data_IF_423536326541
#
_entry.id   IF_423536326541
#
_cell.length_a   1.000
_cell.length_b   1.000
_cell.length_c   1.000
_cell.angle_alpha   90.00
_cell.angle_beta   90.00
_cell.angle_gamma   90.00
#
_symmetry.space_group_name_H-M   'P 1'
#
loop_
_entity.id
_entity.type
_entity.pdbx_description
1 polymer ?
#
# COMPACT_ATOMS: atom_id res chain seq x y z
N UNK A 1 -2.43 26.38 33.48
CA UNK A 1 -2.68 25.28 33.51
C UNK A 1 -4.43 24.73 32.18
N UNK A 2 -4.00 25.04 31.16
CA UNK A 2 -5.53 24.67 30.33
C UNK A 2 -5.21 24.22 29.30
N UNK A 3 -3.96 24.91 28.31
CA UNK A 3 -4.10 24.16 27.11
C UNK A 3 -3.70 22.99 26.65
N UNK A 4 -3.35 22.10 27.74
CA UNK A 4 -2.62 20.77 27.06
C UNK A 4 -3.65 19.58 27.61
N UNK A 5 -4.57 19.60 28.31
CA UNK A 5 -5.71 18.94 29.13
C UNK A 5 -6.72 18.65 27.72
N UNK A 6 -7.25 19.81 27.61
CA UNK A 6 -7.81 19.72 26.38
C UNK A 6 -7.68 19.08 25.14
N UNK A 7 -6.35 19.88 24.46
CA UNK A 7 -6.10 18.63 23.01
C UNK A 7 -5.68 17.65 23.34
N UNK A 8 -5.99 17.13 24.83
CA UNK A 8 -5.25 15.76 24.85
C UNK A 8 -6.70 14.69 25.29
N UNK A 9 -7.90 15.41 25.24
CA UNK A 9 -8.90 14.84 25.88
C UNK A 9 -9.97 14.71 24.60
N UNK A 10 -9.50 16.06 23.59
CA UNK A 10 -10.26 15.80 22.27
C UNK A 10 -9.37 14.96 21.41
N UNK A 11 -7.85 14.39 21.22
CA UNK A 11 -7.25 13.41 20.73
C UNK A 11 -7.24 12.04 21.34
N UNK A 12 -7.82 11.77 22.58
CA UNK A 12 -8.06 10.26 23.53
C UNK A 12 -10.04 9.94 22.33
N UNK A 13 -10.42 11.27 22.16
CA UNK A 13 -11.76 11.21 22.20
C UNK A 13 -11.75 11.06 20.66
N UNK A 14 -10.55 10.82 19.68
CA UNK A 14 -10.32 10.58 17.95
C UNK A 14 -10.62 8.80 17.92
N UNK A 15 -11.32 8.03 17.45
CA UNK A 15 -11.19 6.54 17.17
C UNK A 15 -10.00 6.46 16.61
N UNK A 16 -9.04 5.29 17.36
CA UNK A 16 -7.63 4.84 16.63
C UNK A 16 -6.86 5.62 17.12
N UNK A 17 -6.64 6.80 17.99
CA UNK A 17 -6.07 7.37 18.97
C UNK A 17 -4.92 6.81 19.33
N UNK A 18 -4.51 5.19 19.72
CA UNK A 18 -3.65 4.74 20.32
C UNK A 18 -2.59 4.31 19.18
N UNK A 19 -3.61 4.21 17.88
CA UNK A 19 -2.45 3.68 16.88
C UNK A 19 -2.15 4.77 15.83
N UNK A 20 -2.72 5.95 16.43
CA UNK A 20 -2.09 7.09 15.69
C UNK A 20 -0.89 7.90 16.15
N UNK A 21 -0.91 7.42 17.73
CA UNK A 21 0.35 7.46 18.58
C UNK A 21 1.28 6.54 18.78
N UNK A 22 1.19 5.26 18.38
CA UNK A 22 2.15 4.65 18.40
C UNK A 22 2.68 4.64 16.66
N UNK A 23 2.05 4.79 15.87
CA UNK A 23 2.76 5.07 14.32
C UNK A 23 3.53 6.19 14.55
N UNK A 24 3.40 7.42 15.17
CA UNK A 24 3.74 7.74 15.15
C UNK A 24 5.29 8.10 16.13
N UNK A 25 5.35 7.68 17.02
CA UNK A 25 6.33 7.00 17.98
C UNK A 25 7.09 6.07 16.80
N UNK A 26 6.46 4.99 16.54
CA UNK A 26 7.40 4.38 15.27
C UNK A 26 8.21 5.02 14.12
N UNK A 27 7.51 6.34 13.35
CA UNK A 27 7.97 6.97 12.60
C UNK A 27 9.37 7.46 12.75
N UNK A 28 8.76 7.97 14.24
CA UNK A 28 10.01 9.02 14.97
C UNK A 28 11.32 8.05 14.90
N UNK A 29 10.97 6.43 15.86
CA UNK A 29 12.12 6.01 16.29
C UNK A 29 11.87 4.35 15.52
N UNK A 30 11.77 3.91 14.16
CA UNK A 30 11.89 2.66 13.85
C UNK A 30 12.36 1.77 13.70
N UNK A 31 13.80 2.14 14.64
CA UNK A 31 14.92 0.62 14.73
C UNK A 31 14.26 -0.37 15.62
N UNK A 32 15.34 -1.37 14.99
CA UNK A 32 15.14 -2.42 15.38
C UNK A 32 15.68 -2.88 17.17
N UNK A 33 14.61 -2.51 17.83
CA UNK A 33 15.58 -2.75 19.52
C UNK A 33 15.15 -3.66 19.60
N UNK A 34 16.05 -4.22 20.68
CA UNK A 34 15.76 -5.37 21.79
C UNK A 34 16.00 -7.08 21.54
N UNK A 35 15.94 -7.57 22.32
CA UNK A 35 16.15 -9.62 21.97
C UNK A 35 14.69 -10.49 21.78
N UNK A 36 14.09 -9.56 21.90
CA UNK A 36 12.30 -10.37 21.84
C UNK A 36 11.13 -9.22 21.66
N UNK A 37 10.23 -9.76 21.23
CA UNK A 37 9.08 -8.73 20.38
C UNK A 37 8.09 -8.15 21.55
N UNK A 38 8.28 -9.10 23.04
CA UNK A 38 7.60 -8.45 24.18
C UNK A 38 8.20 -7.19 24.69
N UNK A 39 9.61 -7.16 24.73
CA UNK A 39 10.55 -5.69 24.90
C UNK A 39 10.70 -4.89 23.84
N UNK A 40 10.33 -5.42 22.76
CA UNK A 40 10.65 -4.32 21.48
C UNK A 40 9.50 -3.14 21.48
N UNK A 41 10.19 -2.30 20.34
CA UNK A 41 9.12 -0.84 19.85
C UNK A 41 8.06 -1.60 19.41
N UNK A 42 8.02 -3.07 18.85
CA UNK A 42 7.50 -3.71 17.86
C UNK A 42 6.13 -4.69 18.31
N UNK A 43 5.94 -4.42 19.64
CA UNK A 43 5.03 -5.59 20.35
C UNK A 43 3.45 -5.55 19.67
N UNK A 44 3.09 -4.03 19.40
CA UNK A 44 1.66 -3.86 18.98
C UNK A 44 1.45 -4.13 17.42
N UNK A 45 2.81 -4.06 16.90
CA UNK A 45 2.30 -4.31 15.18
C UNK A 45 1.36 -5.29 13.86
N UNK A 46 1.21 -5.99 15.33
CA UNK A 46 -0.12 -6.59 14.85
C UNK A 46 -1.64 -5.83 14.88
N UNK A 47 -1.79 -5.33 16.33
CA UNK A 47 -2.33 -4.73 16.27
C UNK A 47 -3.08 -3.06 15.18
N UNK A 48 -1.47 -2.45 15.27
CA UNK A 48 -1.63 -1.53 14.68
C UNK A 48 -2.04 -1.59 13.07
N UNK A 49 -1.64 -2.91 12.66
CA UNK A 49 -1.94 -3.58 11.35
C UNK A 49 -3.16 -3.56 11.31
N UNK A 50 -4.10 -4.16 11.92
CA UNK A 50 -5.87 -4.55 11.78
C UNK A 50 -5.78 -3.15 11.63
N UNK A 51 -5.32 -2.43 13.07
CA UNK A 51 -5.89 -0.86 13.24
C UNK A 51 -6.22 -0.17 11.72
N UNK A 52 -5.11 -0.47 11.06
CA UNK A 52 -5.12 0.65 9.86
C UNK A 52 -5.53 -0.16 8.63
N UNK A 53 -6.04 -1.51 8.74
CA UNK A 53 -7.10 -2.22 7.34
C UNK A 53 -8.45 -1.32 7.99
N UNK A 54 -8.66 -1.45 9.37
CA UNK A 54 -10.36 -0.96 9.40
C UNK A 54 -10.28 0.88 8.83
N UNK A 55 -8.90 1.89 9.33
CA UNK A 55 -9.37 3.24 9.53
C UNK A 55 -8.69 3.16 7.83
N UNK A 56 -8.20 1.88 6.88
CA UNK A 56 -8.08 2.25 5.12
C UNK A 56 -9.90 2.40 4.86
N UNK A 57 -10.29 1.18 5.33
CA UNK A 57 -12.39 1.00 5.08
C UNK A 57 -12.99 2.18 5.75
N UNK A 58 -12.60 2.69 6.92
CA UNK A 58 -13.09 3.81 7.12
C UNK A 58 -13.28 4.77 6.23
N UNK A 59 -12.08 5.77 5.73
CA UNK A 59 -11.12 6.48 5.25
C UNK A 59 -11.93 6.50 3.37
N UNK A 60 -11.84 4.91 2.72
CA UNK A 60 -12.27 4.63 1.67
C UNK A 60 -14.26 4.94 1.53
N UNK A 61 -14.85 4.15 2.69
CA UNK A 61 -16.31 4.82 2.83
C UNK A 61 -16.84 6.37 2.82
N UNK A 62 -15.57 6.93 3.85
CA UNK A 62 -15.77 8.28 4.11
C UNK A 62 -15.52 8.85 2.80
N UNK A 63 -14.59 8.88 2.06
CA UNK A 63 -14.05 9.73 0.46
C UNK A 63 -15.51 9.38 -0.44
N UNK A 64 -15.61 7.99 -0.40
CA UNK A 64 -16.52 7.78 -1.06
C UNK A 64 -18.12 8.66 -1.03
N UNK A 65 -18.91 9.05 0.27
CA UNK A 65 -19.76 9.03 1.03
C UNK A 65 -19.58 10.88 1.00
N UNK A 66 -18.45 11.77 1.27
CA UNK A 66 -18.44 13.15 1.21
C UNK A 66 -18.12 13.70 -0.35
N UNK A 67 -17.24 13.24 -0.73
CA UNK A 67 -16.29 13.56 -1.75
C UNK A 67 -16.68 12.59 -3.45
N UNK A 68 -17.97 12.40 -3.78
CA UNK A 68 -18.18 12.05 -4.77
C UNK A 68 -17.69 12.80 -6.10
N UNK A 69 -17.20 14.01 -5.87
CA UNK A 69 -17.07 15.25 -6.95
C UNK A 69 -15.39 15.54 -7.14
N UNK A 70 -14.77 14.85 -5.90
CA UNK A 70 -13.01 15.15 -6.01
C UNK A 70 -12.85 14.30 -7.16
N UNK A 71 -13.05 13.27 -7.41
CA UNK A 71 -13.01 12.26 -8.65
C UNK A 71 -14.19 11.93 -9.76
N UNK A 72 -14.47 12.41 -10.66
CA UNK A 72 -15.10 12.20 -11.60
C UNK A 72 -15.21 10.60 -11.78
N UNK A 73 -14.51 9.91 -11.54
CA UNK A 73 -15.13 8.10 -11.49
C UNK A 73 -15.58 8.06 -9.80
N UNK A 74 -16.33 7.35 -9.97
CA UNK A 74 -17.08 6.60 -8.92
C UNK A 74 -16.04 5.53 -8.73
N UNK A 75 -15.27 5.55 -7.71
CA UNK A 75 -13.98 4.47 -7.38
C UNK A 75 -14.41 3.97 -6.28
N UNK A 76 -15.79 3.83 -5.55
CA UNK A 76 -16.37 2.92 -4.80
C UNK A 76 -17.18 1.96 -5.37
N UNK A 77 -17.51 2.19 -6.89
CA UNK A 77 -18.21 0.77 -7.42
C UNK A 77 -17.23 0.29 -8.10
N UNK A 78 -16.15 0.55 -8.27
CA UNK A 78 -14.55 -0.03 -8.87
C UNK A 78 -14.13 -1.03 -8.18
N UNK A 79 -13.80 -0.56 -6.61
CA UNK A 79 -12.95 -1.09 -5.73
C UNK A 79 -13.92 -2.16 -4.38
N UNK A 80 -13.42 -3.19 -4.68
CA UNK A 80 -14.49 -3.91 -3.53
C UNK A 80 -13.77 -3.70 -1.99
N UNK A 81 -14.03 -2.77 -0.80
CA UNK A 81 -13.30 -2.67 0.03
C UNK A 81 -12.90 -3.88 0.48
N UNK A 82 -13.38 -4.70 1.00
CA UNK A 82 -12.89 -6.43 1.43
C UNK A 82 -11.74 -6.70 0.87
N UNK A 83 -12.21 -7.05 -0.81
CA UNK A 83 -10.91 -7.41 -1.25
C UNK A 83 -9.73 -6.46 -1.23
N UNK A 84 -9.68 -5.31 -1.10
CA UNK A 84 -8.88 -4.05 -0.96
C UNK A 84 -8.07 -4.60 0.65
N UNK A 85 -8.47 -5.27 1.32
CA UNK A 85 -8.13 -5.26 2.55
C UNK A 85 -7.40 -6.45 2.71
N UNK A 86 -8.71 -7.59 2.59
CA UNK A 86 -7.61 -8.96 2.24
C UNK A 86 -5.94 -8.77 1.18
N UNK A 87 -6.69 -7.76 0.30
CA UNK A 87 -4.92 -7.43 -0.93
C UNK A 87 -4.05 -6.65 -0.04
N UNK A 88 -3.89 -5.90 0.83
CA UNK A 88 -3.48 -5.35 1.54
C UNK A 88 -3.01 -5.88 2.88
N UNK A 89 -3.95 -6.98 3.07
CA UNK A 89 -3.33 -7.74 4.45
C UNK A 89 -2.57 -8.84 3.78
N UNK A 90 -2.83 -9.20 3.11
CA UNK A 90 -1.85 -10.59 2.25
C UNK A 90 -0.59 -10.27 1.30
N UNK A 91 -0.44 -8.81 1.22
CA UNK A 91 0.83 -8.36 0.44
C UNK A 91 1.77 -8.02 1.77
N UNK A 92 1.35 -7.49 2.98
CA UNK A 92 2.35 -7.39 3.79
C UNK A 92 2.53 -8.49 4.07
N UNK A 93 1.85 -9.42 5.01
CA UNK A 93 2.28 -10.35 5.37
C UNK A 93 3.18 -11.64 4.74
N UNK A 94 2.97 -11.69 3.43
CA UNK A 94 3.67 -12.48 2.62
C UNK A 94 4.66 -11.94 2.38
N UNK A 95 5.13 -10.46 2.06
CA UNK A 95 6.42 -9.49 1.79
C UNK A 95 7.21 -9.17 3.59
N UNK A 96 6.69 -9.74 4.44
CA UNK A 96 7.02 -9.87 6.00
C UNK A 96 7.61 -10.73 5.65
N UNK A 97 7.49 -12.06 5.41
CA UNK A 97 7.65 -13.23 5.97
C UNK A 97 9.12 -13.25 4.43
N UNK A 98 8.45 -13.20 3.13
CA UNK A 98 9.82 -13.38 2.14
C UNK A 98 11.38 -12.25 2.85
N UNK A 99 10.98 -11.16 3.00
CA UNK A 99 12.25 -10.50 4.23
C UNK A 99 12.63 -10.85 5.22
N UNK A 100 11.80 -11.90 6.03
CA UNK A 100 12.40 -11.69 7.27
C UNK A 100 12.87 -13.21 6.91
N UNK A 101 12.85 -14.03 5.58
CA UNK A 101 13.89 -15.05 5.59
C UNK A 101 15.24 -14.81 4.90
N UNK A 102 15.06 -13.69 3.85
CA UNK A 102 16.10 -13.06 3.30
C UNK A 102 16.88 -12.99 3.90
N UNK A 103 16.59 -11.60 4.90
CA UNK A 103 17.35 -11.69 6.16
C UNK A 103 18.00 -12.52 6.78
N UNK A 104 17.84 -13.45 6.79
CA UNK A 104 17.68 -15.07 8.17
C UNK A 104 18.40 -15.36 6.97
N UNK A 105 18.37 -15.92 6.21
CA UNK A 105 19.74 -16.27 5.06
C UNK A 105 21.14 -15.70 4.75
N UNK A 106 20.84 -14.13 4.51
CA UNK A 106 22.10 -13.46 4.39
C UNK A 106 22.95 -13.50 5.83
N UNK A 107 22.25 -13.31 6.93
CA UNK A 107 23.06 -13.43 8.22
C UNK A 107 23.07 -14.61 8.45
N UNK A 108 22.86 -15.68 8.33
CA UNK A 108 22.84 -17.00 8.72
C UNK A 108 24.19 -17.35 9.11
N UNK A 109 25.62 -16.93 8.11
CA UNK A 109 27.22 -17.51 8.25
C UNK A 109 26.83 -16.71 9.62
N UNK A 110 26.81 -15.75 10.06
CA UNK A 110 27.15 -14.81 11.62
C UNK A 110 26.08 -15.16 12.59
N UNK A 111 24.69 -15.30 12.61
CA UNK A 111 24.03 -15.74 12.97
C UNK A 111 22.94 -16.60 12.84
N UNK A 112 23.11 -18.42 13.23
CA UNK A 112 21.83 -18.76 12.41
C UNK A 112 20.73 -18.32 13.79
N UNK A 113 19.58 -18.06 13.20
CA UNK A 113 18.48 -18.16 13.83
C UNK A 113 17.19 -17.28 13.04
N UNK A 114 15.99 -17.35 13.14
CA UNK A 114 15.14 -16.82 12.43
C UNK A 114 14.88 -15.77 13.08
N UNK A 115 15.08 -14.30 12.26
CA UNK A 115 15.22 -12.91 12.53
C UNK A 115 13.67 -12.33 12.34
N UNK A 116 12.54 -12.72 12.99
CA UNK A 116 10.97 -12.51 13.55
C UNK A 116 10.91 -11.30 13.60
N UNK A 117 11.91 -10.28 14.20
CA UNK A 117 11.60 -8.71 14.47
C UNK A 117 11.62 -8.20 13.21
N UNK A 118 12.58 -8.53 11.95
CA UNK A 118 12.30 -8.03 10.69
C UNK A 118 10.73 -8.15 9.67
N UNK A 119 9.83 -9.48 10.53
CA UNK A 119 8.88 -9.79 9.60
C UNK A 119 7.94 -8.34 10.89
N UNK A 120 8.19 -8.56 12.15
CA UNK A 120 7.35 -7.36 12.65
C UNK A 120 7.41 -6.35 12.21
N UNK A 121 8.64 -5.74 12.02
CA UNK A 121 9.16 -4.08 11.40
C UNK A 121 8.30 -4.18 10.21
N UNK A 122 8.51 -5.14 9.67
CA UNK A 122 7.68 -4.57 8.13
C UNK A 122 6.10 -4.74 8.25
N UNK A 123 5.38 -5.59 8.81
CA UNK A 123 3.91 -5.15 9.49
C UNK A 123 3.64 -3.83 9.98
N UNK A 124 4.36 -3.57 10.84
CA UNK A 124 4.48 -2.37 11.57
C UNK A 124 4.42 -1.23 10.47
N UNK A 125 5.33 -1.17 9.82
CA UNK A 125 5.85 -0.60 8.11
C UNK A 125 4.41 0.05 7.41
N UNK A 126 3.80 -1.44 7.21
CA UNK A 126 2.86 -1.44 6.35
C UNK A 126 2.06 -0.92 7.09
N UNK A 127 1.61 -1.27 8.81
CA UNK A 127 0.52 -0.20 9.02
C UNK A 127 0.25 1.01 8.61
N UNK A 128 1.57 1.80 8.79
CA UNK A 128 1.77 3.03 8.49
C UNK A 128 1.34 3.36 6.93
N UNK A 129 2.07 2.73 6.25
CA UNK A 129 1.97 3.05 4.73
C UNK A 129 0.73 2.36 4.15
N UNK A 130 -0.10 1.74 5.31
CA UNK A 130 -1.47 1.24 4.29
C UNK A 130 -2.33 2.30 3.38
N UNK A 131 -2.47 3.57 4.07
CA UNK A 131 -3.09 4.78 3.69
C UNK A 131 -2.94 5.22 2.65
N UNK A 132 -1.13 5.07 2.28
CA UNK A 132 -0.46 6.15 1.49
C UNK A 132 -0.45 5.16 -0.01
N UNK A 133 -0.53 4.20 0.48
CA UNK A 133 -0.96 2.68 -0.75
C UNK A 133 -1.89 2.89 -1.30
N UNK A 134 -3.07 3.18 -0.34
CA UNK A 134 -4.46 3.28 -1.06
C UNK A 134 -4.49 4.61 -1.99
N UNK A 135 -4.19 5.68 -1.46
CA UNK A 135 -4.18 7.00 -1.99
C UNK A 135 -3.20 6.88 -3.26
N UNK A 136 -2.01 6.13 -3.47
CA UNK A 136 -1.50 6.28 -4.71
C UNK A 136 -2.40 5.15 -5.35
N UNK A 137 -2.89 4.19 -5.09
CA UNK A 137 -3.63 3.67 -6.22
C UNK A 137 -4.63 4.09 -6.72
N UNK A 138 -5.70 5.05 -5.92
CA UNK A 138 -6.95 5.92 -6.76
C UNK A 138 -6.35 6.45 -7.83
N UNK A 139 -5.32 7.13 -7.54
CA UNK A 139 -4.69 8.11 -8.25
C UNK A 139 -4.30 7.50 -9.68
N UNK A 140 -3.00 6.51 -9.56
CA UNK A 140 -3.10 5.55 -10.48
C UNK A 140 -4.37 5.11 -11.45
N UNK A 141 -5.40 4.75 -10.25
CA UNK A 141 -6.74 4.02 -11.13
C UNK A 141 -7.58 5.49 -12.12
N UNK A 142 -7.67 6.52 -11.02
CA UNK A 142 -7.82 7.95 -11.94
C UNK A 142 -7.52 8.09 -13.55
N UNK A 143 -6.15 7.98 -13.38
CA UNK A 143 -4.98 8.11 -14.41
C UNK A 143 -5.24 7.07 -15.50
N UNK A 144 -5.30 5.84 -15.37
CA UNK A 144 -5.89 5.04 -16.08
C UNK A 144 -7.03 4.86 -16.72
N UNK A 145 -7.99 5.54 -16.21
CA UNK A 145 -9.64 5.57 -16.44
C UNK A 145 -9.50 7.19 -17.50
N UNK A 146 -9.18 8.36 -16.96
CA UNK A 146 -9.30 9.16 -17.92
C UNK A 146 -8.34 9.48 -19.18
N UNK A 147 -6.87 9.04 -19.17
CA UNK A 147 -6.04 9.19 -20.30
C UNK A 147 -5.81 7.51 -20.88
N UNK A 148 -6.24 6.77 -20.16
CA UNK A 148 -5.67 5.46 -20.75
C UNK A 148 -3.89 5.15 -20.30
N UNK A 149 -3.80 5.86 -19.64
CA UNK A 149 -2.08 5.75 -19.18
C UNK A 149 -1.73 6.05 -17.79
N UNK A 150 -1.19 5.12 -17.02
CA UNK A 150 -1.10 5.67 -15.93
C UNK A 150 -0.23 6.54 -15.38
N UNK A 151 1.07 6.74 -16.79
CA UNK A 151 2.13 7.77 -16.62
C UNK A 151 2.00 9.64 -16.97
N UNK A 152 0.47 9.53 -17.29
CA UNK A 152 -0.11 10.35 -17.70
C UNK A 152 -1.09 11.18 -16.46
N UNK A 153 -1.04 12.71 -16.10
CA UNK A 153 -1.45 13.08 -15.34
C UNK A 153 -2.50 13.45 -15.75
N UNK A 154 -4.05 13.12 -15.48
CA UNK A 154 -5.08 13.70 -15.62
C UNK A 154 -5.52 15.19 -15.36
N UNK A 155 -4.89 15.68 -15.18
CA UNK A 155 -4.90 17.54 -14.65
C UNK A 155 -3.19 17.75 -14.16
N UNK A 156 -3.04 18.77 -13.55
CA UNK A 156 -2.47 19.85 -12.87
C UNK A 156 -1.96 19.03 -11.57
N UNK A 157 -3.90 19.33 -10.55
CA UNK A 157 -3.89 18.96 -9.49
C UNK A 157 -3.58 17.48 -9.03
N UNK A 158 -3.72 16.57 -10.14
CA UNK A 158 -3.71 15.16 -10.15
C UNK A 158 -2.17 14.78 -10.34
N UNK A 159 -1.20 15.90 -10.90
CA UNK A 159 0.22 15.83 -11.48
C UNK A 159 0.84 15.68 -9.57
N UNK A 160 0.21 17.10 -8.93
CA UNK A 160 0.68 17.32 -8.04
C UNK A 160 0.45 16.93 -6.51
N UNK A 161 -0.70 15.97 -6.57
CA UNK A 161 -1.31 15.50 -5.08
C UNK A 161 -0.71 13.77 -5.67
N UNK A 162 -0.19 13.32 -6.66
CA UNK A 162 0.35 12.36 -7.22
C UNK A 162 2.32 12.50 -7.02
N UNK A 163 2.36 13.40 -6.85
CA UNK A 163 4.14 13.74 -7.11
C UNK A 163 4.39 13.69 -5.17
N UNK A 164 3.69 14.70 -4.86
CA UNK A 164 3.32 14.86 -2.95
C UNK A 164 3.04 12.97 -2.31
N UNK A 165 2.19 12.76 -3.09
CA UNK A 165 1.87 11.49 -1.77
C UNK A 165 2.88 10.43 -2.39
N UNK A 166 3.58 10.08 -3.79
CA UNK A 166 4.46 9.20 -4.32
C UNK A 166 5.87 9.99 -3.44
N UNK A 167 6.31 11.17 -3.02
CA UNK A 167 7.57 11.74 -2.34
C UNK A 167 7.30 11.16 -0.79
N UNK A 168 6.07 11.54 -0.26
CA UNK A 168 5.75 11.17 1.08
C UNK A 168 5.57 9.33 1.13
N UNK A 169 5.37 8.48 0.37
CA UNK A 169 5.69 6.96 0.36
C UNK A 169 6.98 6.61 0.33
N UNK A 170 7.80 7.22 -0.91
CA UNK A 170 9.20 6.99 -0.61
C UNK A 170 9.79 7.10 0.89
N UNK A 171 9.62 8.59 1.24
CA UNK A 171 10.24 8.83 1.75
C UNK A 171 10.06 7.90 3.35
N UNK A 172 8.79 7.64 3.75
CA UNK A 172 8.14 6.16 4.45
C UNK A 172 8.90 5.37 4.30
N UNK A 173 9.17 4.51 3.54
CA UNK A 173 9.50 3.24 2.95
C UNK A 173 10.83 3.27 3.34
N UNK A 174 11.60 4.17 2.85
CA UNK A 174 13.11 4.65 3.17
C UNK A 174 13.48 4.49 4.56
N UNK A 175 12.57 5.19 5.32
CA UNK A 175 12.87 5.91 6.75
C UNK A 175 12.26 4.28 8.02
N UNK A 176 11.46 3.73 7.56
CA UNK A 176 10.55 3.03 8.43
C UNK A 176 11.08 1.39 8.11
N UNK A 177 11.51 1.17 6.54
CA UNK A 177 12.20 0.18 6.04
C UNK A 177 13.67 -0.44 5.66
N UNK A 178 13.59 1.10 4.66
CA UNK A 178 15.14 0.45 4.50
C UNK A 178 16.16 0.68 5.13
N UNK A 179 16.34 2.13 5.98
CA UNK A 179 16.85 2.32 6.79
C UNK A 179 17.23 1.44 8.04
N UNK A 180 16.18 1.04 8.95
CA UNK A 180 15.87 0.02 9.91
C UNK A 180 16.64 -1.21 9.73
N UNK A 181 16.38 -1.67 8.26
CA UNK A 181 16.73 -3.04 8.24
C UNK A 181 18.22 -2.93 7.62
N UNK A 182 18.84 -1.83 6.92
CA UNK A 182 20.25 -1.70 6.75
C UNK A 182 21.32 -1.49 8.30
N UNK A 183 20.75 -1.00 8.88
CA UNK A 183 21.17 -0.83 10.40
C UNK A 183 21.16 -2.14 11.29
N UNK A 184 20.11 -2.97 11.43
CA UNK A 184 20.16 -4.06 11.48
C UNK A 184 20.95 -4.92 10.81
N UNK A 185 21.43 -4.57 9.81
CA UNK A 185 22.87 -5.73 8.99
C UNK A 185 24.06 -5.55 9.41
N UNK A 186 24.33 -4.14 9.42
CA UNK A 186 25.27 -3.38 9.77
C UNK A 186 25.89 -3.86 11.39
N UNK A 187 25.06 -4.84 12.05
CA UNK A 187 25.50 -5.23 13.33
C UNK A 187 26.20 -6.36 13.41
N UNK A 188 26.24 -7.16 11.87
CA UNK A 188 26.92 -8.44 11.42
C UNK A 188 27.71 -8.37 10.37
N UNK A 189 28.05 -7.21 9.53
CA UNK A 189 28.75 -6.71 8.36
C UNK A 189 29.35 -5.43 8.41
N UNK A 190 30.38 -4.90 7.91
CA UNK A 190 30.26 -3.83 7.81
C UNK A 190 29.60 -3.16 7.00
N UNK A 191 29.55 -1.51 7.14
CA UNK A 191 28.72 -0.29 6.74
C UNK A 191 28.40 -0.53 5.05
N UNK A 192 29.40 -0.85 4.59
CA UNK A 192 29.63 -0.70 3.29
C UNK A 192 28.59 -2.35 2.79
N UNK A 193 29.32 -3.35 3.15
CA UNK A 193 28.71 -4.78 2.91
C UNK A 193 27.08 -4.91 3.02
N UNK A 194 26.68 -3.95 4.27
CA UNK A 194 25.70 -4.31 4.96
C UNK A 194 24.41 -3.40 3.85
N UNK A 195 24.77 -2.47 3.31
CA UNK A 195 24.08 -1.67 2.73
C UNK A 195 23.98 -2.32 0.89
N UNK A 196 24.88 -2.95 0.25
CA UNK A 196 24.99 -3.88 -0.33
C UNK A 196 23.60 -5.41 -0.09
N UNK A 197 23.71 -5.53 0.84
CA UNK A 197 22.78 -6.59 1.26
C UNK A 197 21.76 -5.93 1.54
N UNK A 198 21.37 -5.02 2.10
CA UNK A 198 20.21 -4.45 2.32
C UNK A 198 19.46 -4.53 0.91
N UNK A 199 20.26 -3.44 0.05
CA UNK A 199 19.56 -3.69 -1.55
C UNK A 199 19.47 -4.82 -1.42
N UNK A 200 20.05 -5.95 -2.40
CA UNK A 200 19.95 -6.84 -2.40
C UNK A 200 18.70 -7.80 -1.81
N UNK A 201 18.37 -7.83 -0.85
CA UNK A 201 17.56 -8.58 -0.31
C UNK A 201 16.09 -7.67 -0.37
N UNK A 202 15.81 -6.66 -0.57
CA UNK A 202 15.07 -5.21 -0.74
C UNK A 202 14.72 -5.95 -2.00
N UNK A 203 15.36 -5.84 -3.12
CA UNK A 203 14.89 -6.30 -4.71
C UNK A 203 14.61 -7.39 -4.88
N UNK A 204 15.34 -8.54 -4.17
CA UNK A 204 15.15 -9.77 -4.40
C UNK A 204 13.56 -10.16 -4.01
N UNK A 205 13.11 -10.06 -2.23
CA UNK A 205 12.14 -10.04 -2.06
C UNK A 205 10.66 -9.49 -2.45
N UNK A 206 11.19 -8.07 -2.95
CA UNK A 206 9.94 -7.59 -4.00
C UNK A 206 9.55 -7.66 -5.29
N UNK A 207 11.07 -8.67 -5.78
CA UNK A 207 11.11 -9.23 -6.69
C UNK A 207 9.84 -10.28 -6.73
N UNK A 208 10.31 -11.41 -5.93
CA UNK A 208 9.95 -12.53 -5.35
C UNK A 208 8.08 -12.29 -5.33
N UNK A 209 8.10 -11.61 -4.12
CA UNK A 209 6.91 -11.22 -3.46
C UNK A 209 5.87 -10.38 -4.90
N UNK A 210 6.18 -9.66 -6.19
CA UNK A 210 5.68 -9.34 -7.30
C UNK A 210 5.01 -10.81 -7.76
N UNK A 211 5.35 -11.74 -7.74
CA UNK A 211 5.07 -13.24 -8.21
C UNK A 211 3.76 -14.13 -7.07
N UNK A 212 4.50 -13.77 -5.94
CA UNK A 212 3.49 -14.89 -4.92
C UNK A 212 2.19 -13.90 -4.98
N UNK A 213 2.12 -12.72 -5.49
CA UNK A 213 0.53 -12.15 -4.78
C UNK A 213 0.06 -11.58 -6.20
N UNK A 214 0.62 -12.03 -7.40
CA UNK A 214 0.25 -11.50 -9.05
C UNK A 214 -1.00 -11.87 -8.95
N UNK A 215 -2.20 -12.92 -8.70
CA UNK A 215 -3.25 -13.43 -9.02
C UNK A 215 -4.51 -12.70 -8.07
N UNK A 216 -3.78 -12.46 -7.13
CA UNK A 216 -4.51 -11.51 -6.26
C UNK A 216 -5.20 -10.38 -6.28
N UNK A 217 -4.29 -9.36 -7.21
CA UNK A 217 -4.73 -8.01 -7.22
C UNK A 217 -6.16 -8.44 -8.04
N UNK A 218 -6.11 -9.20 -9.08
CA UNK A 218 -7.52 -9.62 -10.08
C UNK A 218 -8.86 -9.76 -9.09
N UNK A 219 -8.69 -9.97 -8.16
CA UNK A 219 -10.22 -9.89 -7.33
C UNK A 219 -10.48 -8.39 -6.49
N UNK A 220 -9.74 -7.57 -6.70
CA UNK A 220 -9.91 -6.46 -6.30
C UNK A 220 -10.79 -5.54 -7.27
N UNK A 221 -10.30 -5.44 -8.06
CA UNK A 221 -11.13 -4.75 -9.61
C UNK A 221 -12.06 -5.29 -10.32
N UNK A 222 -13.40 -4.59 -10.02
CA UNK A 222 -14.71 -4.78 -10.52
C UNK A 222 -14.54 -4.64 -11.94
N UNK A 223 -13.99 -5.81 -12.63
CA UNK A 223 -13.88 -5.52 -14.02
C UNK A 223 -14.94 -5.13 -15.14
N UNK A 224 -16.27 -5.46 -14.43
CA UNK A 224 -17.60 -5.07 -15.12
C UNK A 224 -17.76 -3.50 -14.71
N UNK A 225 -17.30 -3.02 -13.41
CA UNK A 225 -18.04 -1.44 -13.34
C UNK A 225 -16.50 -0.76 -14.06
N UNK A 226 -15.73 -1.50 -13.98
CA UNK A 226 -14.33 -0.59 -14.95
C UNK A 226 -14.76 -0.07 -16.19
N UNK A 227 -15.17 -1.75 -16.85
CA UNK A 227 -15.62 -1.38 -18.50
C UNK A 227 -16.98 -0.23 -18.46
N UNK A 228 -17.54 -0.78 -17.79
CA UNK A 228 -18.65 0.58 -17.40
C UNK A 228 -18.27 2.10 -17.57
N UNK A 229 -17.49 2.50 -16.66
CA UNK A 229 -16.67 3.13 -16.35
C UNK A 229 -16.02 4.20 -17.75
N UNK A 230 -15.33 2.86 -18.25
CA UNK A 230 -14.72 3.66 -19.75
C UNK A 230 -15.32 3.79 -20.91
N UNK A 231 -16.96 2.96 -21.04
CA UNK A 231 -17.89 3.12 -22.09
C UNK A 231 -18.52 4.96 -21.49
N UNK A 232 -18.63 5.31 -20.41
CA UNK A 232 -19.22 6.53 -20.02
C UNK A 232 -18.20 7.64 -20.51
N UNK A 233 -17.17 7.46 -19.82
CA UNK A 233 -16.29 8.58 -20.00
C UNK A 233 -15.73 8.48 -21.57
N UNK A 234 -15.72 7.44 -22.21
CA UNK A 234 -15.18 7.55 -23.97
C UNK A 234 -16.74 8.24 -24.51
N UNK A 235 -17.77 7.60 -23.90
CA UNK A 235 -18.93 8.27 -24.88
C UNK A 235 -18.98 9.37 -24.51
N UNK A 236 -19.06 10.03 -23.30
CA UNK A 236 -18.73 11.84 -23.00
C UNK A 236 -17.88 12.24 -23.60
N UNK A 237 -17.00 11.71 -23.78
CA UNK A 237 -15.20 12.60 -24.26
C UNK A 237 -15.78 12.58 -26.46
N UNK A 238 -16.70 11.76 -26.72
CA UNK A 238 -17.22 11.47 -28.09
C UNK A 238 -16.10 10.67 -28.59
N UNK A 239 -15.85 9.85 -28.07
CA UNK A 239 -14.93 8.74 -28.64
C UNK A 239 -15.45 8.00 -29.61
N UNK A 240 -16.37 7.22 -28.46
CA UNK A 240 -17.75 6.03 -29.13
C UNK A 240 -18.60 7.12 -29.64
N UNK A 241 -18.88 6.35 -30.84
CA UNK A 241 -19.83 6.50 -31.64
C UNK A 241 -21.39 6.44 -31.15
N UNK A 242 -22.53 7.46 -31.14
CA UNK A 242 -23.55 6.97 -30.37
C UNK A 242 -24.42 5.93 -30.60
N UNK A 243 -24.34 4.95 -31.59
CA UNK A 243 -25.01 3.74 -32.24
C UNK A 243 -24.38 2.49 -31.24
N UNK A 244 -23.20 2.47 -30.48
CA UNK A 244 -22.61 1.34 -30.21
C UNK A 244 -23.32 1.51 -28.50
N UNK A 245 -23.79 0.14 -28.43
CA UNK A 245 -24.18 -0.54 -27.49
C UNK A 245 -23.37 -0.86 -26.45
N UNK A 246 -24.25 -0.69 -25.36
CA UNK A 246 -23.64 -0.32 -24.41
C UNK A 246 -22.83 -1.64 -23.46
N UNK A 247 -23.52 -2.78 -23.71
CA UNK A 247 -23.50 -4.39 -23.02
C UNK A 247 -22.38 -4.86 -24.01
N UNK A 248 -22.52 -4.69 -25.41
CA UNK A 248 -21.73 -5.06 -26.80
C UNK A 248 -20.19 -4.45 -25.85
N UNK A 249 -19.95 -3.45 -26.26
CA UNK A 249 -19.02 -2.71 -25.66
C UNK A 249 -18.19 -3.24 -24.20
N UNK A 250 -19.44 -3.45 -23.26
CA UNK A 250 -18.67 -3.85 -22.02
C UNK A 250 -18.28 -5.44 -22.01
N UNK A 251 -19.10 -6.36 -22.98
CA UNK A 251 -18.95 -7.60 -23.06
C UNK A 251 -17.41 -7.86 -24.07
N UNK A 252 -17.17 -7.03 -24.61
CA UNK A 252 -15.63 -6.92 -25.19
C UNK A 252 -14.82 -6.39 -24.52
N UNK A 253 -14.77 -5.23 -23.65
CA UNK A 253 -14.12 -4.88 -22.95
C UNK A 253 -13.17 -6.12 -22.03
N UNK A 254 -14.98 -6.44 -21.21
CA UNK A 254 -14.13 -7.76 -20.23
C UNK A 254 -13.66 -8.88 -20.91
N UNK A 255 -13.95 -9.04 -22.19
CA UNK A 255 -12.99 -10.41 -23.24
C UNK A 255 -11.47 -9.85 -23.22
N UNK A 256 -11.52 -8.69 -23.39
CA UNK A 256 -10.05 -7.90 -23.58
C UNK A 256 -9.68 -8.25 -22.43
N UNK A 257 -10.04 -7.64 -21.00
CA UNK A 257 -9.29 -7.89 -20.05
C UNK A 257 -9.12 -9.28 -19.92
N UNK A 258 -9.97 -10.80 -20.06
CA UNK A 258 -9.26 -11.93 -20.25
C UNK A 258 -8.64 -12.35 -20.50
N UNK A 259 -8.20 -12.29 -22.08
CA UNK A 259 -6.98 -12.18 -22.92
C UNK A 259 -5.88 -11.67 -22.81
N UNK A 260 -5.92 -10.86 -22.20
CA UNK A 260 -4.84 -10.37 -21.73
C UNK A 260 -3.78 -11.22 -20.61
N UNK A 261 -4.70 -11.72 -19.94
CA UNK A 261 -4.05 -12.58 -19.22
C UNK A 261 -3.25 -14.20 -19.51
N UNK A 262 -3.63 -14.46 -20.48
CA UNK A 262 -3.09 -15.67 -21.40
C UNK A 262 -1.36 -15.52 -22.37
N UNK A 263 -1.23 -14.25 -22.17
CA UNK A 263 0.03 -13.89 -23.20
C UNK A 263 1.27 -14.09 -22.85
N UNK A 264 1.36 -14.23 -20.94
CA UNK A 264 2.37 -14.21 -20.48
C UNK A 264 2.82 -16.04 -20.15
N UNK A 265 2.28 -16.72 -20.69
CA UNK A 265 3.20 -17.96 -20.28
C UNK A 265 3.80 -18.25 -21.32
#
# INVERSE_FOLDING_TARGET
MTNKSWLRLAFEAIPFHVFLEESWRFICKPEIEGDSLENSSLRYAGQNFIASLFLVTMVVAFVQYLLPQLFEVDLGQLINPVYLCLFLAVQAIVFAFILAIAISISVFPKKPAFHHLVAHQTIQAYAVLNLMVVVLFWIGMNRILKTGNFKEASSSLDLWLGGVAGLIALWLIWRLLVKPIWHYIAAYYSKKISFGVAALVFFSSSWVNSYAVFDFGSFVINKSAVCKQIYETKKFSGEIKSFVDEQCFIGHCMSKMHSGHNKHN
#
